data_IF_665996984531
#
_entry.id   IF_665996984531
#
_cell.length_a   1.000
_cell.length_b   1.000
_cell.length_c   1.000
_cell.angle_alpha   90.00
_cell.angle_beta   90.00
_cell.angle_gamma   90.00
#
_symmetry.space_group_name_H-M   'P 1'
#
loop_
_entity.id
_entity.type
_entity.pdbx_description
1 polymer ?
#
# COMPACT_ATOMS: atom_id res chain seq x y z
N UNK A 1 -12.40 29.68 21.21
CA UNK A 1 -11.05 29.79 21.15
C UNK A 1 -10.14 29.05 20.28
N UNK A 2 -9.43 29.53 19.72
CA UNK A 2 -8.42 28.85 18.61
C UNK A 2 -7.30 27.79 19.26
N UNK A 3 -7.42 26.49 18.87
CA UNK A 3 -5.91 25.39 19.06
C UNK A 3 -4.93 26.05 18.23
N UNK A 4 -4.23 26.11 18.84
CA UNK A 4 -2.34 26.67 18.57
C UNK A 4 -1.71 25.46 17.79
N UNK A 5 -1.27 25.21 16.75
CA UNK A 5 -0.48 23.98 16.12
C UNK A 5 0.56 24.10 16.52
N UNK A 6 1.31 23.80 17.07
CA UNK A 6 2.80 23.79 17.99
C UNK A 6 4.30 23.50 16.38
N UNK A 7 3.67 22.19 16.32
CA UNK A 7 4.38 21.61 14.72
C UNK A 7 3.17 20.82 13.78
N UNK A 8 3.75 20.53 12.81
CA UNK A 8 3.31 19.80 11.65
C UNK A 8 4.43 19.24 11.46
N UNK A 9 4.34 18.04 10.54
CA UNK A 9 4.86 16.89 10.18
C UNK A 9 4.62 16.45 9.10
N UNK A 10 4.44 16.55 7.45
CA UNK A 10 4.45 15.65 6.05
C UNK A 10 4.98 15.03 5.84
N UNK A 11 4.68 13.78 5.70
CA UNK A 11 5.73 12.42 4.87
C UNK A 11 4.81 11.33 4.51
N UNK A 12 5.68 11.51 3.26
CA UNK A 12 5.24 10.56 2.43
C UNK A 12 5.34 9.26 2.61
N UNK A 13 4.09 8.41 3.19
CA UNK A 13 3.54 7.05 3.29
C UNK A 13 3.31 5.74 1.88
N UNK A 14 3.82 4.92 1.93
CA UNK A 14 3.55 3.47 1.18
C UNK A 14 3.26 2.26 2.15
N UNK A 15 1.86 1.78 1.70
CA UNK A 15 1.48 0.42 2.88
C UNK A 15 1.82 -0.68 1.69
N UNK A 16 2.25 -1.66 2.12
CA UNK A 16 1.54 -2.82 1.11
C UNK A 16 0.98 -3.73 2.22
N UNK A 17 -0.42 -4.04 1.85
CA UNK A 17 -1.15 -5.01 2.35
C UNK A 17 -1.91 -6.26 1.78
N UNK A 18 -2.35 -6.89 2.50
CA UNK A 18 -2.30 -8.34 2.47
C UNK A 18 -3.66 -8.98 2.66
N UNK A 19 -4.56 -9.57 1.95
CA UNK A 19 -5.66 -10.07 2.71
C UNK A 19 -5.48 -11.03 4.20
N UNK A 20 -6.12 -10.94 4.94
CA UNK A 20 -5.23 -11.33 6.51
C UNK A 20 -4.80 -10.42 7.23
N UNK A 21 -3.75 -9.69 6.46
CA UNK A 21 -2.57 -8.65 6.93
C UNK A 21 -2.92 -6.96 6.64
N UNK A 22 -4.13 -6.58 7.96
CA UNK A 22 -3.98 -5.38 7.63
C UNK A 22 -3.08 -4.10 7.77
N UNK A 23 -3.11 -2.69 7.54
CA UNK A 23 -2.42 -2.49 8.15
C UNK A 23 -3.02 -1.19 8.70
N UNK A 24 -2.89 -0.99 10.19
CA UNK A 24 -3.74 -0.27 11.22
C UNK A 24 -2.66 1.03 11.46
N UNK A 25 -3.52 2.56 12.19
CA UNK A 25 -3.14 3.17 12.99
C UNK A 25 -4.16 3.15 13.57
N UNK A 26 -3.31 2.70 14.98
CA UNK A 26 -3.99 2.69 16.27
C UNK A 26 -3.65 3.87 16.91
N UNK A 27 -4.84 4.89 17.64
CA UNK A 27 -4.32 6.36 18.10
C UNK A 27 -2.93 6.51 18.14
N UNK A 28 -2.65 7.58 17.59
CA UNK A 28 -1.05 8.14 18.57
C UNK A 28 -1.34 8.68 19.57
N UNK A 29 -0.48 8.16 20.64
CA UNK A 29 -0.36 8.24 22.03
C UNK A 29 -1.32 9.41 22.56
N UNK A 30 -2.45 9.08 23.54
CA UNK A 30 -3.59 9.81 23.92
C UNK A 30 -2.83 10.40 24.78
N UNK A 31 -1.84 10.76 25.39
CA UNK A 31 -0.92 11.94 26.14
C UNK A 31 -0.27 13.14 25.49
N UNK A 32 -0.26 13.26 24.31
CA UNK A 32 -0.21 13.91 23.12
C UNK A 32 -1.54 14.57 22.54
N UNK A 33 -1.79 15.93 21.87
CA UNK A 33 -2.98 16.24 21.81
C UNK A 33 -2.33 16.15 20.13
N UNK A 34 -2.24 15.57 19.32
CA UNK A 34 -1.49 15.24 18.24
C UNK A 34 -3.11 14.72 17.08
N UNK A 35 -3.62 15.56 16.23
CA UNK A 35 -4.32 14.91 15.29
C UNK A 35 -3.52 14.49 13.58
N UNK A 36 -3.98 13.93 13.13
CA UNK A 36 -3.28 12.63 11.94
C UNK A 36 -4.16 12.91 10.95
N UNK A 37 -4.01 13.09 9.76
CA UNK A 37 -4.44 12.78 8.60
C UNK A 37 -3.84 12.04 7.04
N UNK A 38 -4.48 11.12 7.10
CA UNK A 38 -3.96 10.41 6.05
C UNK A 38 -4.39 11.06 4.49
N UNK A 39 -3.54 11.44 3.34
CA UNK A 39 -3.81 11.63 2.36
C UNK A 39 -3.53 10.59 1.11
N UNK A 40 -4.74 9.64 0.58
CA UNK A 40 -4.25 8.37 -0.36
C UNK A 40 -4.09 8.78 -1.83
N UNK A 41 -3.29 8.93 -2.54
CA UNK A 41 -2.81 9.10 -4.06
C UNK A 41 -2.92 8.39 -5.25
N UNK A 42 -2.44 7.10 -4.77
CA UNK A 42 -2.53 5.89 -5.39
C UNK A 42 -2.90 4.86 -4.17
N UNK A 43 -3.05 3.89 -5.50
CA UNK A 43 -3.13 2.17 -5.17
C UNK A 43 -2.90 1.54 -6.23
N UNK A 44 -1.62 0.64 -6.04
CA UNK A 44 -1.14 -0.11 -7.07
C UNK A 44 -1.84 -1.52 -6.45
N UNK A 45 -2.36 -2.52 -7.49
CA UNK A 45 -1.94 -3.87 -7.29
C UNK A 45 -0.85 -4.83 -7.63
N UNK A 46 -1.06 -5.61 -6.83
CA UNK A 46 0.77 -6.78 -7.21
C UNK A 46 0.20 -7.85 -7.36
N UNK A 47 -0.09 -8.96 -8.72
CA UNK A 47 -0.83 -9.75 -8.16
C UNK A 47 0.45 -10.77 -7.57
N UNK A 48 -0.26 -12.32 -7.55
CA UNK A 48 0.42 -13.36 -7.17
C UNK A 48 1.75 -13.43 -8.09
N UNK A 49 2.71 -13.98 -7.20
CA UNK A 49 3.84 -14.19 -8.60
C UNK A 49 3.79 -15.78 -9.50
N UNK A 50 2.70 -16.71 -9.12
CA UNK A 50 2.19 -17.80 -9.95
C UNK A 50 1.42 -18.02 -9.19
N UNK A 51 0.91 -19.05 -9.92
CA UNK A 51 -0.32 -19.62 -9.94
C UNK A 51 -0.56 -20.69 -8.67
N UNK A 52 0.98 -21.06 -8.57
CA UNK A 52 0.76 -21.57 -7.18
C UNK A 52 0.61 -20.93 -5.54
N UNK A 53 0.74 -19.88 -5.52
CA UNK A 53 0.64 -18.66 -4.49
C UNK A 53 -0.76 -18.59 -4.79
N UNK A 54 -1.64 -18.66 -6.02
CA UNK A 54 -3.39 -18.12 -6.38
C UNK A 54 -3.35 -19.31 -5.44
N UNK A 55 -3.28 -20.38 -5.73
CA UNK A 55 -3.89 -21.79 -5.34
C UNK A 55 -4.07 -21.85 -3.86
N UNK A 56 -2.64 -21.53 -3.40
CA UNK A 56 -2.75 -21.49 -1.93
C UNK A 56 -3.19 -20.75 -1.11
N UNK A 57 -3.47 -19.44 -1.59
CA UNK A 57 -4.58 -18.47 -1.49
C UNK A 57 -5.99 -19.08 -1.47
N UNK A 58 -6.30 -19.81 -2.24
CA UNK A 58 -7.61 -20.18 -2.21
C UNK A 58 -7.73 -21.40 -1.52
N UNK A 59 -6.84 -22.16 -1.14
CA UNK A 59 -6.72 -23.49 -0.34
C UNK A 59 -7.22 -22.64 1.25
N UNK A 60 -6.43 -21.85 1.59
CA UNK A 60 -6.20 -21.21 2.58
C UNK A 60 -7.47 -20.82 3.18
N UNK A 61 -8.78 -19.78 2.23
CA UNK A 61 -9.89 -19.56 1.99
C UNK A 61 -11.01 -20.60 1.98
N UNK A 62 -10.82 -21.76 1.85
CA UNK A 62 -11.80 -22.67 1.70
C UNK A 62 -11.99 -22.97 0.33
N UNK A 63 -11.83 -22.52 -0.32
CA UNK A 63 -12.18 -22.42 -1.95
C UNK A 63 -11.82 -23.43 -2.65
N UNK A 64 -12.49 -23.98 -3.25
CA UNK A 64 -11.71 -25.62 -4.05
C UNK A 64 -11.29 -24.48 -5.36
N UNK A 65 -9.93 -25.12 -5.70
CA UNK A 65 -9.41 -24.32 -6.85
C UNK A 65 -10.07 -24.64 -7.99
N UNK A 66 -9.97 -23.79 -9.36
CA UNK A 66 -10.45 -24.21 -10.35
C UNK A 66 -12.10 -23.59 -10.83
N UNK A 67 -12.72 -22.70 -10.36
CA UNK A 67 -14.15 -22.21 -11.05
C UNK A 67 -14.23 -20.75 -11.43
N UNK A 68 -13.62 -20.00 -11.26
CA UNK A 68 -13.55 -18.61 -11.59
C UNK A 68 -12.13 -18.50 -11.95
N UNK A 69 -12.91 -18.10 -13.50
CA UNK A 69 -11.82 -17.51 -14.41
C UNK A 69 -11.03 -15.84 -14.43
N UNK A 70 -11.82 -15.67 -13.05
CA UNK A 70 -10.88 -13.89 -12.51
C UNK A 70 -11.64 -13.68 -11.24
N UNK A 71 -10.74 -13.22 -10.56
CA UNK A 71 -10.63 -12.90 -8.99
C UNK A 71 -10.41 -11.49 -9.06
N UNK A 72 -11.94 -10.84 -8.03
CA UNK A 72 -11.83 -9.22 -7.89
C UNK A 72 -11.39 -9.23 -6.86
N UNK A 73 -10.25 -8.16 -6.21
CA UNK A 73 -9.35 -7.86 -5.44
C UNK A 73 -10.38 -6.50 -4.82
N UNK A 74 -10.12 -6.18 -3.65
CA UNK A 74 -10.90 -4.97 -3.14
C UNK A 74 -9.93 -4.46 -2.15
N UNK A 75 -9.39 -3.29 -2.40
CA UNK A 75 -9.08 -2.10 -1.55
C UNK A 75 -10.15 -1.25 -0.41
N UNK A 76 -10.11 -1.74 0.56
CA UNK A 76 -10.72 -1.37 1.50
C UNK A 76 -10.40 -0.70 2.83
N UNK A 77 -10.68 0.60 2.63
CA UNK A 77 -10.59 1.66 3.84
C UNK A 77 -11.47 1.42 4.91
N UNK A 78 -11.26 1.27 6.44
CA UNK A 78 -11.89 0.58 7.82
C UNK A 78 -11.67 1.93 8.15
N UNK A 79 -12.93 3.17 8.69
CA UNK A 79 -12.45 4.43 9.68
C UNK A 79 -13.84 4.59 10.34
N UNK A 80 -13.46 5.37 11.69
CA UNK A 80 -14.83 6.30 12.78
C UNK A 80 -15.34 7.26 11.57
N UNK A 81 -16.44 7.51 11.49
CA UNK A 81 -17.56 8.54 10.78
C UNK A 81 -17.47 9.03 11.84
N UNK A 82 -18.15 10.43 11.59
CA UNK A 82 -18.97 11.18 12.05
C UNK A 82 -20.18 10.37 12.83
N UNK A 83 -20.68 9.60 12.87
CA UNK A 83 -21.86 8.68 13.14
C UNK A 83 -20.82 8.18 14.87
N UNK A 84 -19.89 8.34 14.85
CA UNK A 84 -18.91 7.53 15.83
C UNK A 84 -18.99 5.74 15.26
N UNK A 85 -19.51 5.64 14.37
CA UNK A 85 -19.72 3.78 13.92
C UNK A 85 -18.01 3.50 12.86
N UNK A 86 -17.51 2.52 13.17
CA UNK A 86 -16.38 1.84 12.20
C UNK A 86 -17.25 1.38 10.69
N UNK A 87 -16.49 2.89 9.51
CA UNK A 87 -17.72 2.24 8.56
C UNK A 87 -16.14 1.23 7.50
N UNK A 88 -16.82 0.45 6.65
CA UNK A 88 -15.78 0.49 5.45
C UNK A 88 -16.51 0.28 4.32
N UNK A 89 -15.18 1.25 3.80
CA UNK A 89 -15.44 1.99 2.29
C UNK A 89 -14.59 1.06 1.20
N UNK A 90 -15.01 0.59 0.15
CA UNK A 90 -14.26 -0.03 -1.15
C UNK A 90 -13.94 1.18 -2.14
N UNK A 91 -12.44 1.45 -2.00
CA UNK A 91 -11.62 2.55 -2.39
C UNK A 91 -11.40 2.62 -3.87
N UNK A 92 -10.98 1.19 -4.14
CA UNK A 92 -10.41 0.21 -5.53
C UNK A 92 -10.71 -1.00 -5.75
N UNK A 93 -10.79 -1.55 -6.78
CA UNK A 93 -11.35 -2.75 -7.10
C UNK A 93 -10.20 -2.90 -8.44
N UNK A 94 -9.66 -4.30 -7.95
CA UNK A 94 -8.50 -4.63 -9.13
C UNK A 94 -9.11 -6.04 -9.41
N UNK A 95 -9.12 -6.24 -11.00
CA UNK A 95 -9.41 -7.89 -11.74
C UNK A 95 -8.15 -8.72 -11.77
N UNK A 96 -8.01 -9.88 -11.50
CA UNK A 96 -6.96 -10.73 -11.50
C UNK A 96 -7.91 -11.85 -12.32
N UNK A 97 -7.20 -11.51 -13.94
CA UNK A 97 -7.49 -12.76 -14.72
C UNK A 97 -6.76 -14.23 -14.83
N UNK A 98 -6.93 -15.18 -14.52
CA UNK A 98 -5.71 -16.09 -14.12
C UNK A 98 -5.04 -16.53 -15.51
N UNK A 99 -5.65 -16.58 -16.68
CA UNK A 99 -4.84 -16.41 -17.55
C UNK A 99 -3.66 -15.24 -18.22
N UNK A 100 -4.14 -14.09 -17.02
CA UNK A 100 -3.01 -13.02 -17.03
C UNK A 100 -1.95 -13.68 -16.36
N UNK A 101 -1.66 -14.29 -15.16
CA UNK A 101 -0.94 -15.03 -14.56
C UNK A 101 0.03 -16.00 -15.58
N UNK A 102 -0.63 -17.03 -16.03
CA UNK A 102 -0.02 -18.02 -17.02
C UNK A 102 0.51 -17.29 -18.26
N UNK A 103 0.42 -16.22 -18.09
CA UNK A 103 1.44 -15.10 -19.72
C UNK A 103 2.05 -13.94 -18.92
N UNK A 104 2.29 -13.88 -17.80
CA UNK A 104 3.00 -12.76 -17.01
C UNK A 104 4.18 -12.83 -17.00
N UNK A 105 4.75 -11.54 -17.65
CA UNK A 105 6.51 -11.33 -17.36
C UNK A 105 7.06 -10.72 -15.99
N UNK A 106 7.49 -11.86 -15.09
CA UNK A 106 8.10 -11.44 -14.15
C UNK A 106 9.54 -10.99 -14.05
N UNK A 107 9.25 -10.13 -12.91
CA UNK A 107 10.67 -9.31 -12.95
C UNK A 107 11.03 -9.27 -11.30
N UNK A 108 12.44 -9.36 -11.01
CA UNK A 108 13.21 -9.39 -10.24
C UNK A 108 14.16 -8.59 -9.95
N UNK A 109 13.79 -8.27 -8.59
CA UNK A 109 15.25 -6.66 -8.02
C UNK A 109 16.38 -7.66 -7.77
N UNK A 110 17.04 -7.81 -8.31
CA UNK A 110 18.49 -8.09 -8.06
C UNK A 110 18.88 -7.80 -6.48
N UNK A 111 19.13 -8.51 -6.00
CA UNK A 111 19.50 -8.12 -4.25
C UNK A 111 20.85 -7.16 -4.23
N UNK A 112 21.03 -6.24 -3.26
CA UNK A 112 22.18 -5.54 -3.46
C UNK A 112 23.50 -6.77 -2.72
N UNK A 113 24.21 -6.94 -3.30
CA UNK A 113 25.05 -8.32 -2.32
C UNK A 113 25.33 -9.42 -3.36
N UNK A 114 25.36 -9.57 -4.07
CA UNK A 114 26.21 -10.51 -4.65
C UNK A 114 26.97 -10.40 -5.40
N UNK A 115 28.61 -11.05 -5.03
CA UNK A 115 29.59 -10.51 -6.43
C UNK A 115 29.79 -11.04 -7.05
N UNK A 116 29.54 -10.51 -8.12
CA UNK A 116 29.51 -11.42 -9.77
C UNK A 116 31.31 -12.21 -10.23
N UNK A 117 30.60 -13.51 -10.28
CA UNK A 117 31.47 -14.27 -10.47
C UNK A 117 30.89 -15.18 -11.47
N UNK A 118 30.83 -14.57 -12.88
CA UNK A 118 31.25 -15.58 -14.08
C UNK A 118 31.45 -14.76 -14.82
N UNK A 119 33.01 -15.11 -15.37
CA UNK A 119 33.55 -14.34 -16.57
C UNK A 119 32.67 -15.76 -17.63
N UNK A 120 32.82 -15.28 -19.40
CA UNK A 120 32.44 -15.91 -20.23
C UNK A 120 31.73 -14.91 -21.38
N UNK A 121 32.05 -14.62 -22.01
CA UNK A 121 32.00 -13.70 -23.67
C UNK A 121 30.82 -14.32 -24.60
N UNK A 122 30.28 -13.30 -24.80
CA UNK A 122 29.55 -13.51 -26.43
C UNK A 122 28.26 -13.85 -26.13
N UNK A 123 27.08 -13.42 -27.67
CA UNK A 123 26.96 -12.11 -27.86
C UNK A 123 25.43 -12.04 -28.31
N UNK A 124 24.98 -10.64 -28.65
CA UNK A 124 24.06 -9.85 -29.27
C UNK A 124 22.68 -11.02 -29.82
N UNK A 125 21.72 -9.94 -28.65
CA UNK A 125 20.36 -9.52 -29.48
C UNK A 125 19.67 -8.82 -29.16
N UNK A 126 19.98 -7.72 -29.83
CA UNK A 126 18.66 -5.58 -29.22
C UNK A 126 17.82 -6.32 -29.15
N UNK A 127 16.92 -6.31 -28.31
CA UNK A 127 15.83 -6.06 -28.30
C UNK A 127 15.35 -5.25 -28.46
N UNK A 128 14.19 -4.62 -28.58
CA UNK A 128 14.03 -2.98 -28.49
C UNK A 128 13.03 -2.70 -26.74
N UNK A 129 13.73 -1.96 -25.99
CA UNK A 129 14.01 -1.16 -24.47
C UNK A 129 12.61 -0.14 -24.20
N UNK A 130 11.47 -1.16 -24.48
CA UNK A 130 10.12 -0.10 -24.14
C UNK A 130 10.54 0.11 -22.49
N UNK A 131 10.87 1.17 -22.37
CA UNK A 131 11.16 2.14 -21.21
C UNK A 131 9.93 2.37 -20.17
N UNK A 132 9.58 1.27 -19.52
CA UNK A 132 8.67 1.74 -18.14
C UNK A 132 10.16 1.39 -17.14
N UNK A 133 10.55 2.30 -16.81
CA UNK A 133 11.21 1.90 -15.17
C UNK A 133 10.12 1.99 -14.36
N UNK A 134 10.82 1.09 -13.30
CA UNK A 134 9.61 0.83 -11.83
C UNK A 134 9.99 2.13 -10.82
N UNK A 135 11.01 3.01 -11.51
CA UNK A 135 10.81 4.10 -10.64
C UNK A 135 9.63 5.51 -11.44
N UNK A 136 8.96 5.18 -12.28
CA UNK A 136 7.82 6.04 -12.69
C UNK A 136 6.69 5.51 -12.11
N UNK A 137 6.66 4.03 -11.44
CA UNK A 137 5.46 3.42 -11.07
C UNK A 137 5.72 3.51 -9.15
N UNK A 138 6.67 3.95 -8.81
CA UNK A 138 6.98 3.72 -7.36
C UNK A 138 7.44 5.35 -6.99
N UNK A 139 6.93 6.24 -6.08
CA UNK A 139 7.77 7.24 -5.78
C UNK A 139 8.81 6.91 -5.50
N UNK A 140 10.10 7.83 -5.48
CA UNK A 140 11.25 7.57 -4.98
C UNK A 140 11.47 7.41 -3.71
N UNK A 141 12.30 6.11 -3.23
CA UNK A 141 11.64 6.36 -1.85
C UNK A 141 13.37 7.09 -0.79
N UNK A 142 12.70 7.56 0.46
CA UNK A 142 13.78 7.56 1.47
C UNK A 142 13.31 6.50 2.02
N UNK A 143 13.98 5.74 2.65
CA UNK A 143 14.77 4.92 4.02
C UNK A 143 13.80 4.08 4.76
N UNK A 144 12.94 3.52 3.84
CA UNK A 144 12.08 2.47 5.14
C UNK A 144 11.76 1.22 3.93
N UNK A 145 13.06 0.17 4.63
CA UNK A 145 12.90 -0.92 4.76
C UNK A 145 11.86 -1.55 4.85
N UNK A 146 10.89 -2.14 3.89
CA UNK A 146 9.50 -3.16 4.04
C UNK A 146 9.85 -4.16 3.07
N UNK A 147 9.45 -5.47 3.15
CA UNK A 147 9.96 -6.73 2.52
C UNK A 147 9.03 -7.02 1.45
N UNK A 148 9.27 -6.13 0.68
CA UNK A 148 8.40 -6.45 -0.73
C UNK A 148 9.49 -7.51 -1.00
N UNK A 149 8.71 -8.33 -1.51
CA UNK A 149 8.60 -10.08 -2.26
C UNK A 149 10.01 -9.03 -3.29
N UNK A 150 10.67 -9.86 -3.38
CA UNK A 150 12.17 -9.23 -4.62
C UNK A 150 11.30 -9.88 -6.32
N UNK A 151 10.78 -10.32 -6.10
CA UNK A 151 9.84 -11.01 -7.59
C UNK A 151 8.60 -10.15 -7.48
N UNK A 152 8.12 -9.60 -8.52
CA UNK A 152 6.50 -9.72 -8.89
C UNK A 152 6.14 -9.45 -10.15
N UNK A 153 4.88 -9.61 -10.65
CA UNK A 153 4.53 -9.77 -12.13
C UNK A 153 4.22 -8.18 -12.59
N UNK A 154 4.80 -7.49 -13.78
CA UNK A 154 4.68 -6.60 -13.89
C UNK A 154 3.21 -6.28 -14.22
N UNK A 155 3.21 -4.62 -12.92
CA UNK A 155 2.00 -4.58 -13.27
C UNK A 155 1.18 -3.91 -14.69
N UNK A 156 0.16 -3.77 -14.98
CA UNK A 156 -0.65 -3.49 -16.14
C UNK A 156 -1.31 -2.08 -15.89
N UNK A 157 -1.77 -1.58 -16.92
CA UNK A 157 -2.44 -0.15 -16.36
C UNK A 157 -3.67 -0.54 -15.73
N UNK A 158 -4.30 -1.51 -15.91
CA UNK A 158 -5.77 -1.34 -15.03
C UNK A 158 -5.08 -1.96 -13.53
N UNK A 159 -4.32 -2.75 -13.26
CA UNK A 159 -3.61 -2.84 -11.75
C UNK A 159 -3.35 -1.33 -11.14
N UNK A 160 -3.54 -0.29 -11.51
CA UNK A 160 -3.39 1.30 -10.80
C UNK A 160 -4.43 2.19 -10.75
N UNK A 161 -4.72 2.32 -9.58
CA UNK A 161 -5.62 3.72 -9.21
C UNK A 161 -4.98 4.22 -9.02
N UNK A 162 -4.70 5.89 -9.90
CA UNK A 162 -4.29 7.32 -9.69
C UNK A 162 -4.99 8.67 -10.14
N UNK A 163 -4.19 9.52 -9.51
CA UNK A 163 -5.37 10.64 -9.06
C UNK A 163 -5.89 10.69 -7.93
N UNK A 164 -6.18 9.63 -6.94
CA UNK A 164 -6.85 9.59 -6.39
C UNK A 164 -6.72 11.11 -5.13
N UNK A 165 -7.64 11.21 -4.61
CA UNK A 165 -7.32 12.62 -3.23
C UNK A 165 -8.47 12.19 -1.96
N UNK A 166 -8.58 11.03 -1.50
CA UNK A 166 -9.44 10.45 -0.48
C UNK A 166 -8.39 10.86 0.76
N UNK A 167 -9.26 11.39 1.52
CA UNK A 167 -8.53 12.02 3.11
C UNK A 167 -9.46 11.66 3.88
N UNK A 168 -8.60 10.87 4.72
CA UNK A 168 -9.02 10.12 5.89
C UNK A 168 -8.48 10.79 7.50
N UNK A 169 -9.43 11.12 8.42
CA UNK A 169 -8.58 11.03 9.58
C UNK A 169 -8.03 10.08 10.57
N UNK A 170 -6.88 10.27 11.36
CA UNK A 170 -6.21 9.43 11.91
C UNK A 170 -6.75 9.76 13.44
N UNK A 171 -7.30 10.15 14.04
CA UNK A 171 -7.67 10.09 15.09
C UNK A 171 -8.70 9.14 16.24
N UNK A 172 -8.64 7.77 15.54
CA UNK A 172 -8.52 6.76 16.62
C UNK A 172 -8.45 4.90 16.27
N UNK A 173 -8.79 5.92 14.93
CA UNK A 173 -9.05 3.75 14.02
C UNK A 173 -9.09 4.15 12.87
N UNK A 174 -7.69 4.09 11.93
CA UNK A 174 -8.05 3.73 10.20
C UNK A 174 -7.18 2.87 10.58
N UNK A 175 -7.90 1.48 9.46
CA UNK A 175 -7.43 0.82 8.83
C UNK A 175 -7.47 0.45 7.33
N UNK A 176 -6.44 -0.03 7.01
CA UNK A 176 -6.20 -0.20 4.94
C UNK A 176 -6.43 -1.84 5.60
N UNK A 177 -7.46 -2.64 4.90
CA UNK A 177 -7.46 -4.24 4.43
C UNK A 177 -7.63 -4.25 2.78
N UNK A 178 -7.69 -5.55 2.58
CA UNK A 178 -7.45 -6.20 1.52
C UNK A 178 -7.86 -7.45 1.10
N UNK A 179 -9.21 -7.56 0.42
CA UNK A 179 -10.01 -8.66 0.32
C UNK A 179 -9.61 -9.45 -1.22
N UNK A 180 -9.05 -10.43 -1.07
CA UNK A 180 -8.40 -11.03 -2.38
C UNK A 180 -7.00 -11.98 -2.64
N UNK A 181 -6.58 -12.02 -3.42
CA UNK A 181 -5.40 -12.68 -3.70
C UNK A 181 -4.77 -11.43 -4.14
N UNK A 182 -2.94 -11.48 -4.16
CA UNK A 182 -1.83 -10.81 -4.32
C UNK A 182 -1.74 -9.47 -2.89
N UNK A 183 -1.46 -8.51 -3.29
CA UNK A 183 -0.77 -7.40 -2.26
C UNK A 183 -1.58 -6.09 -3.11
N UNK A 184 -1.75 -5.48 -2.50
CA UNK A 184 -2.72 -3.89 -2.85
C UNK A 184 -1.51 -2.91 -2.43
N UNK A 185 -0.50 -2.17 -2.79
CA UNK A 185 0.38 -1.29 -2.27
C UNK A 185 -0.92 0.34 -2.37
N UNK A 186 -0.53 0.75 -0.88
CA UNK A 186 -1.44 1.88 -0.49
C UNK A 186 -0.34 3.22 -0.96
N UNK A 187 -0.21 4.30 -1.83
CA UNK A 187 0.27 5.07 -1.38
C UNK A 187 0.25 7.06 -1.43
N UNK A 188 0.68 7.75 -0.64
CA UNK A 188 0.26 9.01 -0.63
C UNK A 188 1.02 10.10 0.67
N UNK A 189 0.23 10.69 1.44
CA UNK A 189 0.68 11.44 2.60
C UNK A 189 0.16 11.46 3.60
N UNK A 190 0.61 11.38 4.60
CA UNK A 190 0.97 11.29 6.38
C UNK A 190 0.88 13.05 6.73
N UNK A 191 -0.17 13.08 7.07
CA UNK A 191 0.21 14.63 8.09
C UNK A 191 0.06 14.07 9.52
N UNK A 192 0.67 14.83 10.33
CA UNK A 192 0.94 15.01 11.78
C UNK A 192 0.93 16.33 12.25
N UNK A 193 -0.13 16.52 13.37
CA UNK A 193 -0.01 17.88 13.51
C UNK A 193 -0.36 17.64 15.36
N UNK A 194 0.74 18.37 16.20
CA UNK A 194 0.47 18.73 17.60
C UNK A 194 -0.48 20.12 17.66
N UNK A 195 -1.10 19.39 18.51
CA UNK A 195 -1.60 21.15 18.92
C UNK A 195 -1.43 21.39 20.42
N UNK A 196 -1.10 22.30 20.58
CA UNK A 196 -1.05 22.45 22.48
C UNK A 196 -2.56 23.19 22.62
N UNK A 197 -3.03 22.96 23.83
CA UNK A 197 -3.72 23.58 24.77
C UNK A 197 -2.96 24.35 25.79
N UNK A 198 -3.12 26.14 25.61
CA UNK A 198 -2.50 26.51 26.37
C UNK A 198 -3.37 26.39 27.98
N UNK A 199 -2.39 25.81 28.84
CA UNK A 199 -2.74 25.97 30.66
C UNK A 199 -2.71 27.15 30.72
N UNK A 200 -3.94 27.60 30.89
CA UNK A 200 -4.09 29.09 31.81
C UNK A 200 -3.37 28.95 33.20
N UNK A 201 -2.44 29.42 33.15
CA UNK A 201 -1.86 29.87 34.59
C UNK A 201 -2.21 31.06 34.69
N UNK A 202 -3.41 31.23 35.14
CA UNK A 202 -3.95 32.53 35.10
C UNK A 202 -3.69 32.86 36.86
N UNK A 203 -3.02 33.89 37.31
CA UNK A 203 -2.46 33.91 37.97
C UNK A 203 -3.75 34.12 39.24
N UNK A 204 -4.01 33.72 40.10
CA UNK A 204 -4.88 33.85 40.96
C UNK A 204 -3.86 33.93 42.56
N UNK A 205 -3.22 35.28 42.28
CA UNK A 205 -3.38 35.68 43.77
C UNK A 205 -2.69 34.95 44.89
#
# INVERSE_FOLDING_TARGET
MRPVVVAERETAFEAAVRDGQPHRWTALDTSLDVSGTLRLLHIAYLPPVSLAELAAFEAARGRSASAVGVHSVRAIVRTITASRAVEEFVVACFALDVQRLSKALTFTVPSPGEPDRCGGDAPIAARPSTRYSIDAILPPRPGVSTSTPTTFVMPCASDIAAGLNIRLALDGFTELRVEGPGTVVFSGEQRLTMVSQRTRDDHSR
#
